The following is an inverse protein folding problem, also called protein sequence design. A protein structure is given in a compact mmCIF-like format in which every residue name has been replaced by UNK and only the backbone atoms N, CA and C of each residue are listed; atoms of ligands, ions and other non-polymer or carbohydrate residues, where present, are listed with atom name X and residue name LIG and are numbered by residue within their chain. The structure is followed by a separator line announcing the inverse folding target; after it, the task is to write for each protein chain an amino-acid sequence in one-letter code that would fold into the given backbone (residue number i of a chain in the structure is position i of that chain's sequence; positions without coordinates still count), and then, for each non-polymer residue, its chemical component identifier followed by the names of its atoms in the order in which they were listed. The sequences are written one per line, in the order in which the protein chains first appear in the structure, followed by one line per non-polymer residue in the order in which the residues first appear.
data_IF_202633535483
#
_entry.id   IF_202633535483
#
_cell.length_a   1.000
_cell.length_b   1.000
_cell.length_c   1.000
_cell.angle_alpha   90.00
_cell.angle_beta   90.00
_cell.angle_gamma   90.00
#
_symmetry.space_group_name_H-M   'P 1'
#
loop_
_entity.id
_entity.type
_entity.pdbx_description
1 polymer ?
#
# COMPACT_ATOMS: atom_id res chain seq x y z
N UNK A 1 -10.56 -7.73 35.47
CA UNK A 1 -10.16 -7.71 34.37
C UNK A 1 -9.25 -6.12 35.38
N UNK A 2 -7.73 -6.11 34.35
CA UNK A 2 -7.37 -4.54 34.36
C UNK A 2 -8.21 -3.61 33.73
N UNK A 3 -8.03 -2.72 34.08
CA UNK A 3 -8.94 -1.62 32.83
C UNK A 3 -7.47 -1.32 32.04
N UNK A 4 -8.15 -1.74 30.77
CA UNK A 4 -6.79 -1.05 29.75
C UNK A 4 -6.27 0.37 29.87
N UNK A 5 -5.61 0.67 29.82
CA UNK A 5 -5.18 2.18 30.02
C UNK A 5 -5.23 2.92 28.63
N UNK A 6 -6.09 3.90 28.96
CA UNK A 6 -6.32 4.69 27.98
C UNK A 6 -5.49 5.89 27.31
N UNK A 7 -5.27 6.08 26.42
CA UNK A 7 -4.03 6.55 25.64
C UNK A 7 -5.02 7.98 25.32
N UNK A 8 -4.25 8.99 25.69
CA UNK A 8 -4.39 10.45 25.42
C UNK A 8 -3.85 11.15 24.41
N UNK A 9 -3.50 11.33 23.45
CA UNK A 9 -3.21 12.12 22.25
C UNK A 9 -3.90 13.70 22.07
N UNK A 10 -3.06 14.62 22.00
CA UNK A 10 -3.19 16.16 22.19
C UNK A 10 -2.57 16.77 20.65
N UNK A 11 -3.15 17.78 20.31
CA UNK A 11 -2.44 18.60 19.18
C UNK A 11 -3.23 18.77 17.98
N UNK A 12 -2.75 19.02 16.58
CA UNK A 12 -3.85 19.21 15.27
C UNK A 12 -3.79 17.66 14.87
N UNK A 13 -5.44 17.28 14.65
CA UNK A 13 -5.91 16.20 14.50
C UNK A 13 -6.49 16.24 13.02
N UNK A 14 -5.82 15.17 12.27
CA UNK A 14 -6.06 15.36 11.03
C UNK A 14 -7.02 13.92 10.56
N UNK A 15 -8.45 14.27 10.70
CA UNK A 15 -9.69 13.60 11.06
C UNK A 15 -10.62 13.38 9.89
N UNK A 16 -11.39 12.11 10.07
CA UNK A 16 -12.82 12.14 9.32
C UNK A 16 -11.97 11.86 7.27
N UNK A 17 -12.80 11.46 6.90
CA UNK A 17 -12.86 11.06 5.14
C UNK A 17 -12.15 12.29 4.52
N UNK A 18 -12.64 13.09 4.74
CA UNK A 18 -12.10 14.35 4.02
C UNK A 18 -10.78 14.99 4.11
N UNK A 19 -10.37 14.56 5.58
CA UNK A 19 -8.66 14.62 6.02
C UNK A 19 -8.83 16.38 6.71
N UNK A 20 -10.05 16.61 7.06
CA UNK A 20 -10.03 17.99 8.24
C UNK A 20 -9.05 17.88 9.26
N UNK A 21 -8.84 19.04 9.73
CA UNK A 21 -8.16 19.47 10.77
C UNK A 21 -8.97 20.15 11.85
N UNK A 22 -8.45 19.97 12.99
CA UNK A 22 -9.06 20.63 14.45
C UNK A 22 -7.65 20.37 15.60
N UNK A 23 -7.82 21.39 16.00
CA UNK A 23 -6.96 21.32 17.28
C UNK A 23 -7.53 21.28 18.71
N UNK A 24 -7.09 20.24 19.35
CA UNK A 24 -7.99 18.96 20.46
C UNK A 24 -7.22 17.79 20.45
N UNK A 25 -7.72 16.64 21.10
CA UNK A 25 -7.51 15.79 21.18
C UNK A 25 -8.19 14.55 20.62
N UNK A 26 -7.30 13.22 20.69
CA UNK A 26 -7.92 11.83 20.54
C UNK A 26 -7.95 11.05 21.57
N UNK A 27 -8.78 10.19 22.02
CA UNK A 27 -8.97 8.91 23.01
C UNK A 27 -8.84 7.82 22.12
N UNK A 28 -7.87 6.94 22.92
CA UNK A 28 -7.89 5.53 22.85
C UNK A 28 -7.81 4.63 23.61
N UNK A 29 -9.12 3.57 23.51
CA UNK A 29 -8.95 2.86 24.36
C UNK A 29 -9.70 1.30 23.83
N UNK A 30 -8.76 -0.12 24.41
CA UNK A 30 -8.86 -1.33 23.50
C UNK A 30 -8.63 -1.54 22.17
N UNK A 31 -7.77 -0.78 21.87
CA UNK A 31 -7.35 -0.95 20.68
C UNK A 31 -7.90 -0.05 19.01
N UNK A 32 -9.04 0.56 19.93
CA UNK A 32 -10.16 1.31 19.15
C UNK A 32 -10.12 3.58 19.30
N UNK A 33 -10.41 3.82 18.67
CA UNK A 33 -10.53 5.33 18.39
C UNK A 33 -11.46 5.69 19.73
N UNK A 34 -11.26 5.61 20.67
CA UNK A 34 -13.26 6.01 21.72
C UNK A 34 -14.09 7.27 21.14
N UNK A 35 -12.98 8.22 21.08
CA UNK A 35 -13.40 9.66 20.82
C UNK A 35 -12.44 10.70 20.60
N UNK A 36 -12.47 11.93 19.97
CA UNK A 36 -12.09 13.10 19.58
C UNK A 36 -12.77 13.76 19.63
N UNK A 37 -11.77 15.55 19.69
CA UNK A 37 -12.89 16.70 19.97
C UNK A 37 -11.87 18.15 20.47
N UNK A 38 -12.54 19.27 20.54
CA UNK A 38 -11.86 20.58 20.36
C UNK A 38 -11.42 20.30 21.96
N UNK A 39 -10.32 21.01 22.71
CA UNK A 39 -10.13 21.69 23.63
C UNK A 39 -8.79 21.08 24.55
N UNK A 40 -8.09 21.20 25.49
CA UNK A 40 -6.97 20.98 25.79
C UNK A 40 -7.04 20.38 27.08
N UNK A 41 -5.95 19.01 27.10
CA UNK A 41 -6.33 17.50 27.80
C UNK A 41 -4.57 17.68 28.32
N UNK A 42 -4.24 16.83 29.36
CA UNK A 42 -3.39 16.77 30.14
C UNK A 42 -3.11 15.06 29.27
N UNK A 43 -2.01 15.19 27.96
CA UNK A 43 -1.93 14.13 27.19
C UNK A 43 -0.45 13.40 27.40
N UNK A 44 -0.76 11.43 26.61
CA UNK A 44 0.73 11.36 26.68
C UNK A 44 1.68 11.51 25.60
N UNK A 45 1.01 12.27 24.71
CA UNK A 45 1.60 12.65 23.27
C UNK A 45 0.78 14.28 22.40
N UNK A 46 2.05 14.41 22.03
CA UNK A 46 1.72 16.06 21.36
C UNK A 46 1.97 15.96 20.57
N UNK A 47 1.44 16.63 19.63
CA UNK A 47 1.71 16.67 17.85
C UNK A 47 0.94 16.91 16.85
N UNK A 48 0.82 16.37 15.27
CA UNK A 48 0.07 15.95 14.66
C UNK A 48 -0.58 14.55 14.43
N UNK A 49 -1.14 14.53 14.67
CA UNK A 49 -2.30 13.28 15.09
C UNK A 49 -2.73 13.24 13.62
N UNK A 50 -2.24 11.51 13.36
CA UNK A 50 -3.08 11.15 11.91
C UNK A 50 -3.16 9.58 11.30
N UNK A 51 -3.63 9.25 10.77
CA UNK A 51 -3.92 8.26 10.50
C UNK A 51 -2.65 7.15 9.85
N UNK A 52 -2.55 6.44 10.13
CA UNK A 52 -1.57 5.55 9.48
C UNK A 52 -1.46 4.87 7.89
N UNK A 53 -0.70 4.89 7.64
CA UNK A 53 -0.25 4.76 6.29
C UNK A 53 -0.81 2.96 5.68
N UNK A 54 -1.03 2.96 4.61
CA UNK A 54 -1.80 1.92 3.74
C UNK A 54 -0.68 1.64 2.91
N UNK A 55 -0.07 0.49 2.42
CA UNK A 55 0.96 0.15 1.08
C UNK A 55 -0.07 -1.26 0.66
N UNK A 56 -1.02 -0.71 -0.45
CA UNK A 56 -1.84 -1.11 -1.53
C UNK A 56 -1.15 -2.06 -2.08
N UNK A 57 0.05 -2.47 -2.64
CA UNK A 57 1.22 -3.01 -3.29
C UNK A 57 2.32 -3.35 -3.37
N UNK A 58 2.49 -4.69 -2.86
CA UNK A 58 4.19 -4.77 -2.53
C UNK A 58 4.94 -6.07 -2.44
N UNK A 59 5.88 -6.34 -2.97
CA UNK A 59 6.48 -7.65 -3.10
C UNK A 59 7.59 -7.49 -1.47
N UNK A 60 6.85 -8.37 -0.89
CA UNK A 60 8.08 -8.28 0.51
C UNK A 60 8.98 -9.63 0.09
N UNK A 61 8.80 -10.39 -0.87
CA UNK A 61 9.61 -11.56 -0.86
C UNK A 61 10.55 -11.83 -1.31
N UNK A 62 11.09 -10.18 -2.19
CA UNK A 62 12.31 -10.25 -2.54
C UNK A 62 13.09 -9.20 -1.63
N UNK A 63 12.74 -9.07 -0.48
CA UNK A 63 13.31 -8.60 0.61
C UNK A 63 14.69 -8.70 1.06
N UNK A 64 15.26 -10.24 0.23
CA UNK A 64 16.78 -10.48 1.05
C UNK A 64 18.12 -10.30 0.16
N UNK A 65 17.39 -9.44 -1.31
CA UNK A 65 18.39 -9.06 -2.41
C UNK A 65 18.37 -7.85 -2.69
N UNK A 66 18.52 -6.46 -1.75
CA UNK A 66 18.10 -5.21 -2.13
C UNK A 66 19.12 -5.07 -3.37
N UNK A 67 19.02 -3.55 -3.96
CA UNK A 67 19.73 -3.15 -4.58
C UNK A 67 20.33 -4.02 -6.06
N UNK A 68 19.37 -5.02 -7.05
CA UNK A 68 19.99 -5.14 -8.17
C UNK A 68 20.38 -4.44 -8.99
N UNK A 69 21.34 -4.73 -9.96
CA UNK A 69 21.56 -3.73 -11.40
C UNK A 69 20.63 -3.25 -11.94
N UNK A 70 20.73 -2.29 -12.22
CA UNK A 70 19.33 -1.24 -13.25
C UNK A 70 19.29 -1.97 -14.74
N UNK A 71 18.39 -2.92 -14.94
CA UNK A 71 18.15 -3.36 -16.04
C UNK A 71 16.80 -3.45 -16.49
N UNK A 72 16.33 -3.64 -17.57
CA UNK A 72 15.24 -3.62 -18.47
C UNK A 72 13.98 -4.54 -17.37
N UNK A 73 12.59 -3.92 -17.42
CA UNK A 73 11.96 -4.95 -16.18
C UNK A 73 11.31 -6.35 -16.38
N UNK A 74 11.52 -6.89 -17.67
CA UNK A 74 11.63 -8.01 -18.03
C UNK A 74 13.10 -9.23 -17.50
N UNK A 75 13.92 -8.68 -17.57
CA UNK A 75 15.17 -9.12 -16.81
C UNK A 75 15.61 -8.91 -15.58
N UNK A 76 14.67 -7.83 -14.67
CA UNK A 76 14.67 -7.82 -13.23
C UNK A 76 13.47 -8.70 -12.71
N UNK A 77 12.25 -8.83 -13.31
CA UNK A 77 10.83 -9.45 -12.22
C UNK A 77 10.19 -10.52 -13.35
N UNK A 78 10.65 -10.52 -14.91
CA UNK A 78 10.29 -11.24 -15.25
C UNK A 78 9.87 -13.02 -15.33
N UNK A 79 9.45 -13.49 -15.69
CA UNK A 79 9.72 -15.41 -15.19
C UNK A 79 10.96 -15.81 -15.22
N UNK A 80 11.91 -15.30 -16.18
CA UNK A 80 13.63 -16.08 -16.01
C UNK A 80 14.07 -14.56 -15.48
N UNK A 81 13.38 -13.89 -15.21
CA UNK A 81 14.48 -12.59 -14.55
C UNK A 81 15.30 -12.76 -13.13
N UNK A 82 15.96 -12.11 -13.24
CA UNK A 82 16.88 -12.12 -11.80
C UNK A 82 15.99 -12.24 -10.28
N UNK A 83 15.22 -11.81 -10.33
CA UNK A 83 14.11 -12.27 -9.33
C UNK A 83 13.56 -13.35 -8.75
N UNK A 84 13.31 -14.29 -9.86
CA UNK A 84 13.33 -15.62 -10.00
C UNK A 84 14.11 -16.29 -9.21
N UNK A 85 15.49 -16.10 -10.79
CA UNK A 85 16.71 -16.83 -9.67
C UNK A 85 17.10 -17.07 -8.11
N UNK A 86 17.02 -15.65 -7.82
CA UNK A 86 17.29 -15.28 -6.48
C UNK A 86 16.39 -15.62 -5.50
N UNK A 87 15.70 -15.56 -5.54
CA UNK A 87 14.52 -16.34 -4.65
C UNK A 87 14.96 -17.99 -4.58
N UNK A 88 15.39 -18.35 -6.06
CA UNK A 88 15.18 -19.89 -5.97
C UNK A 88 16.86 -20.06 -5.10
N UNK A 89 17.90 -19.53 -5.27
CA UNK A 89 19.41 -19.54 -4.68
C UNK A 89 19.39 -19.28 -3.24
N UNK A 90 18.55 -18.14 -2.60
CA UNK A 90 18.41 -17.96 -1.38
C UNK A 90 17.94 -18.70 -0.27
N UNK A 91 18.65 -18.96 0.69
CA UNK A 91 18.07 -19.73 2.01
C UNK A 91 16.67 -19.00 2.05
N UNK A 92 16.05 -20.55 2.70
CA UNK A 92 14.61 -20.15 3.03
C UNK A 92 14.85 -18.94 4.74
N UNK A 93 15.87 -19.64 5.59
CA UNK A 93 15.92 -18.43 6.49
C UNK A 93 16.52 -16.92 6.28
N UNK A 94 17.21 -16.76 5.00
CA UNK A 94 17.70 -15.62 4.88
C UNK A 94 16.07 -14.69 4.28
N UNK A 95 15.74 -15.17 3.49
CA UNK A 95 14.36 -14.73 2.70
C UNK A 95 13.37 -14.29 3.90
N UNK A 96 13.41 -15.47 5.09
CA UNK A 96 12.60 -15.18 6.26
C UNK A 96 12.82 -13.49 7.12
N UNK A 97 14.33 -13.56 7.34
CA UNK A 97 15.18 -12.12 7.87
C UNK A 97 14.51 -11.27 6.73
N UNK A 98 14.91 -10.91 5.75
CA UNK A 98 14.74 -10.19 5.08
C UNK A 98 13.38 -9.79 4.98
N UNK A 99 12.57 -10.80 4.73
CA UNK A 99 10.94 -9.91 4.65
C UNK A 99 10.94 -9.73 6.27
N UNK A 100 11.05 -10.00 7.34
CA UNK A 100 11.10 -9.71 8.89
C UNK A 100 11.34 -8.20 8.80
N UNK A 101 12.54 -7.43 8.27
CA UNK A 101 13.15 -6.68 8.28
C UNK A 101 12.46 -5.62 7.41
N UNK A 102 12.02 -5.97 6.53
CA UNK A 102 11.02 -5.54 5.71
C UNK A 102 9.90 -5.31 5.98
N UNK A 103 9.05 -5.87 6.82
CA UNK A 103 8.44 -5.40 7.66
C UNK A 103 7.78 -4.62 8.68
N UNK A 104 9.46 -4.65 9.46
CA UNK A 104 9.54 -3.87 10.49
C UNK A 104 9.94 -2.41 10.13
N UNK A 105 10.49 -2.07 9.12
CA UNK A 105 10.46 -0.95 8.55
C UNK A 105 9.32 -0.38 8.05
N UNK A 106 8.14 -1.18 7.07
CA UNK A 106 6.75 -0.36 7.36
C UNK A 106 5.69 -0.24 8.40
N UNK A 107 6.58 -0.80 9.78
CA UNK A 107 6.44 -0.96 11.22
C UNK A 107 6.50 1.06 11.55
N UNK A 108 7.96 1.20 11.53
CA UNK A 108 8.44 2.54 11.62
C UNK A 108 8.43 3.48 11.09
N UNK A 109 7.97 3.29 9.94
CA UNK A 109 8.15 4.22 9.09
C UNK A 109 5.93 4.66 8.65
N UNK A 110 5.20 4.28 9.68
CA UNK A 110 3.95 4.51 10.00
C UNK A 110 3.06 3.45 9.03
N UNK A 111 3.10 2.76 8.47
CA UNK A 111 2.60 1.25 7.39
C UNK A 111 1.93 0.47 8.73
N UNK A 112 0.16 0.68 8.82
CA UNK A 112 -0.49 -0.25 9.52
C UNK A 112 -0.98 -1.42 8.30
N UNK A 113 -0.67 -1.48 7.51
CA UNK A 113 -1.56 -2.51 6.55
C UNK A 113 -0.68 -2.32 5.39
N UNK A 114 -0.50 -3.63 4.45
CA UNK A 114 -0.26 -3.80 3.27
C UNK A 114 -1.23 -5.19 2.50
N UNK A 115 -0.89 -4.92 1.27
CA UNK A 115 -1.30 -5.56 0.09
C UNK A 115 0.17 -6.40 -0.35
N UNK A 116 0.17 -7.95 0.14
CA UNK A 116 1.74 -8.30 -0.54
C UNK A 116 1.14 -9.21 -1.96
N UNK A 117 2.02 -9.30 -2.89
CA UNK A 117 2.10 -10.12 -4.20
C UNK A 117 2.88 -11.10 -4.44
N UNK A 118 2.02 -12.31 -3.32
CA UNK A 118 3.33 -13.16 -3.22
C UNK A 118 3.69 -14.01 -4.03
N UNK A 119 4.79 -14.74 -4.12
CA UNK A 119 5.79 -15.60 -5.11
C UNK A 119 5.51 -16.81 -4.11
N UNK A 120 5.93 -18.13 -4.95
CA UNK A 120 6.02 -19.07 -3.63
C UNK A 120 5.30 -20.30 -3.48
N UNK A 121 3.96 -19.40 -3.58
CA UNK A 121 3.03 -20.58 -3.52
C UNK A 121 2.43 -21.01 -1.78
N UNK A 122 2.48 -21.66 -1.26
CA UNK A 122 2.06 -22.32 0.28
C UNK A 122 3.52 -21.94 0.96
N UNK A 123 4.96 -22.11 0.10
CA UNK A 123 5.85 -22.07 1.11
C UNK A 123 6.00 -20.66 1.30
N UNK A 124 5.62 -19.94 0.03
CA UNK A 124 6.04 -18.49 0.42
C UNK A 124 5.27 -17.98 1.00
N UNK A 125 3.80 -18.28 1.40
CA UNK A 125 2.78 -17.93 2.57
C UNK A 125 2.94 -18.61 4.08
N UNK A 126 3.87 -19.39 4.04
CA UNK A 126 4.90 -19.74 5.38
C UNK A 126 5.61 -19.12 5.60
N UNK A 127 6.70 -18.71 4.56
CA UNK A 127 7.81 -17.58 4.92
C UNK A 127 7.30 -16.35 5.58
N UNK A 128 6.20 -15.91 4.79
CA UNK A 128 5.62 -14.37 5.23
C UNK A 128 4.64 -14.39 6.46
N UNK A 129 4.26 -16.13 6.61
CA UNK A 129 3.26 -15.16 7.82
C UNK A 129 4.60 -15.71 9.12
N UNK A 130 5.65 -16.61 8.84
CA UNK A 130 6.60 -16.50 10.07
C UNK A 130 7.32 -15.19 10.15
N UNK A 131 7.72 -14.73 9.00
CA UNK A 131 8.50 -13.47 8.97
C UNK A 131 7.51 -12.20 9.72
N UNK A 132 5.67 -12.58 9.76
CA UNK A 132 5.29 -11.07 9.94
C UNK A 132 4.94 -11.72 11.89
N UNK A 133 5.06 -12.78 12.25
CA UNK A 133 4.76 -12.85 13.85
C UNK A 133 5.57 -11.91 14.78
N UNK A 134 4.05 -11.66 15.37
CA UNK A 134 3.91 -10.37 16.39
C UNK A 134 3.95 -9.21 16.09
N UNK A 135 4.32 -8.93 14.45
CA UNK A 135 4.34 -7.37 14.24
C UNK A 135 2.80 -6.94 14.28
N UNK A 136 2.69 -5.74 14.33
CA UNK A 136 1.32 -5.19 14.28
C UNK A 136 1.04 -4.51 12.85
N UNK A 137 1.10 -5.43 11.98
CA UNK A 137 0.52 -4.91 10.57
C UNK A 137 -0.82 -6.17 10.19
N UNK A 138 -1.62 -5.55 9.46
CA UNK A 138 -2.32 -6.10 8.78
C UNK A 138 -2.67 -6.62 7.52
N UNK A 139 -2.42 -7.47 6.96
CA UNK A 139 -2.27 -8.30 5.73
C UNK A 139 -3.41 -8.89 4.72
N UNK A 140 -3.19 -8.67 3.72
CA UNK A 140 -3.76 -8.94 2.74
C UNK A 140 -2.63 -9.70 1.41
N UNK A 141 -2.98 -11.01 1.43
CA UNK A 141 -1.90 -11.91 0.46
C UNK A 141 -2.53 -12.19 -0.61
N UNK A 142 -2.20 -11.59 -1.53
CA UNK A 142 -2.46 -11.88 -3.02
C UNK A 142 -1.56 -13.00 -3.43
N UNK A 143 -2.31 -14.48 -3.78
CA UNK A 143 -1.01 -14.97 -4.35
C UNK A 143 -1.47 -15.34 -6.01
N UNK A 144 -0.20 -15.97 -6.74
CA UNK A 144 0.00 -16.14 -7.71
C UNK A 144 -0.64 -17.68 -8.41
N UNK A 145 -1.03 -17.02 -9.79
CA UNK A 145 -1.73 -18.51 -10.32
C UNK A 145 -0.88 -19.35 -10.66
N UNK A 146 -0.66 -20.66 -9.84
CA UNK A 146 0.39 -21.82 -10.09
C UNK A 146 -0.13 -22.69 -11.38
N UNK A 147 0.88 -23.13 -12.27
CA UNK A 147 0.78 -23.96 -13.21
C UNK A 147 0.10 -25.38 -12.51
N UNK A 148 -1.13 -25.65 -13.08
CA UNK A 148 -1.83 -27.13 -12.86
C UNK A 148 -2.80 -26.61 -11.98
N UNK A 149 -2.70 -25.44 -11.07
CA UNK A 149 -3.62 -24.84 -9.76
C UNK A 149 -4.48 -24.05 -10.49
N UNK A 150 -6.00 -23.82 -10.44
CA UNK A 150 -6.58 -23.19 -10.93
C UNK A 150 -7.06 -22.15 -9.76
N UNK A 151 -6.50 -21.70 -8.66
CA UNK A 151 -6.82 -21.07 -7.36
C UNK A 151 -5.32 -20.60 -6.75
N UNK A 152 -5.10 -19.18 -6.21
CA UNK A 152 -4.45 -18.97 -5.08
C UNK A 152 -4.72 -19.92 -3.99
N UNK A 153 -3.91 -20.19 -2.71
CA UNK A 153 -4.12 -20.97 -1.51
C UNK A 153 -5.83 -20.42 -1.02
N UNK A 154 -6.27 -21.06 -0.89
CA UNK A 154 -7.47 -20.63 -0.05
C UNK A 154 -7.09 -19.92 0.93
N UNK A 155 -6.37 -20.04 2.09
CA UNK A 155 -5.72 -18.83 2.57
C UNK A 155 -5.41 -17.56 2.37
N UNK A 156 -5.25 -17.38 1.18
CA UNK A 156 -4.66 -16.05 0.69
C UNK A 156 -6.29 -15.15 0.26
N UNK A 157 -6.20 -14.05 0.41
CA UNK A 157 -7.42 -12.62 0.43
C UNK A 157 -7.73 -12.54 -1.28
N UNK A 158 -6.65 -12.86 -1.93
CA UNK A 158 -7.08 -12.95 -3.37
C UNK A 158 -6.39 -13.26 -4.30
N UNK A 159 -6.26 -13.29 -5.62
CA UNK A 159 -5.46 -13.75 -6.58
C UNK A 159 -4.95 -12.48 -7.26
N UNK A 160 -3.68 -12.82 -7.34
CA UNK A 160 -2.79 -11.16 -8.21
C UNK A 160 -2.21 -11.96 -9.21
N UNK A 161 -2.12 -11.49 -10.79
CA UNK A 161 -2.10 -11.57 -11.78
C UNK A 161 -0.69 -10.34 -12.64
N UNK A 162 0.14 -10.72 -13.03
CA UNK A 162 1.50 -10.48 -13.04
C UNK A 162 1.19 -9.48 -14.19
N UNK A 163 0.91 -10.03 -15.42
CA UNK A 163 -0.23 -9.44 -16.74
C UNK A 163 -0.87 -10.71 -17.38
N UNK A 164 -1.54 -9.90 -18.41
CA UNK A 164 -2.51 -10.69 -19.02
C UNK A 164 -1.63 -10.90 -20.46
N UNK A 165 -0.83 -10.54 -20.69
CA UNK A 165 0.53 -10.81 -21.67
C UNK A 165 1.22 -12.27 -20.99
N UNK A 166 1.59 -12.72 -19.78
CA UNK A 166 2.02 -13.57 -19.19
C UNK A 166 1.57 -15.10 -19.05
N UNK A 167 0.27 -15.13 -19.41
CA UNK A 167 -0.75 -16.49 -19.67
C UNK A 167 -1.40 -16.56 -21.31
N UNK A 168 -2.08 -17.34 -21.23
CA UNK A 168 -3.07 -17.52 -22.10
C UNK A 168 -4.54 -16.74 -21.50
N UNK A 169 -5.49 -16.38 -22.22
CA UNK A 169 -6.66 -15.67 -21.86
C UNK A 169 -7.61 -16.78 -21.45
N UNK A 170 -7.94 -17.85 -21.86
CA UNK A 170 -8.86 -18.54 -21.36
C UNK A 170 -8.10 -19.12 -20.07
N UNK A 171 -6.84 -19.54 -20.46
CA UNK A 171 -6.81 -19.63 -19.26
C UNK A 171 -6.50 -18.98 -17.60
N UNK A 172 -6.54 -17.54 -17.85
CA UNK A 172 -6.41 -16.44 -17.27
C UNK A 172 -8.48 -16.32 -16.80
N UNK A 173 -9.36 -16.63 -17.77
CA UNK A 173 -10.92 -16.55 -17.49
C UNK A 173 -11.30 -17.64 -16.45
N UNK A 174 -10.54 -18.59 -16.87
CA UNK A 174 -10.82 -19.82 -15.94
C UNK A 174 -10.20 -19.27 -14.28
N UNK A 175 -8.91 -19.45 -13.95
CA UNK A 175 -8.56 -18.92 -12.23
C UNK A 175 -9.46 -17.65 -12.39
N UNK A 176 -9.93 -16.53 -12.93
CA UNK A 176 -10.47 -15.69 -12.54
C UNK A 176 -11.83 -16.44 -12.11
N UNK A 177 -12.70 -16.69 -12.49
CA UNK A 177 -13.89 -17.83 -12.27
C UNK A 177 -13.85 -18.17 -11.06
N UNK A 178 -12.94 -19.16 -11.18
CA UNK A 178 -12.32 -19.90 -10.07
C UNK A 178 -11.99 -18.98 -8.51
N UNK A 179 -11.65 -17.48 -8.38
CA UNK A 179 -11.30 -16.76 -7.59
C UNK A 179 -12.15 -16.14 -7.07
N UNK A 180 -13.27 -16.33 -8.30
CA UNK A 180 -14.77 -15.57 -7.69
C UNK A 180 -15.63 -16.28 -7.08
N UNK A 181 -15.69 -17.56 -7.62
CA UNK A 181 -16.26 -18.49 -6.74
C UNK A 181 -15.77 -18.93 -5.14
N UNK A 182 -14.19 -18.94 -5.21
CA UNK A 182 -14.08 -18.68 -4.04
C UNK A 182 -14.03 -17.25 -2.65
N UNK A 183 -14.75 -16.38 -3.67
CA UNK A 183 -14.63 -15.03 -3.21
C UNK A 183 -13.57 -14.53 -2.86
N UNK A 184 -12.28 -14.69 -3.75
CA UNK A 184 -11.29 -14.19 -3.17
C UNK A 184 -11.44 -12.82 -4.31
N UNK A 185 -10.72 -11.74 -4.18
CA UNK A 185 -10.26 -10.12 -4.68
C UNK A 185 -9.29 -10.53 -5.95
N UNK A 186 -9.84 -10.22 -6.66
CA UNK A 186 -9.01 -10.40 -8.02
C UNK A 186 -7.64 -8.65 -8.48
N UNK A 187 -6.37 -9.03 -7.87
CA UNK A 187 -6.01 -8.13 -8.55
C UNK A 187 -4.68 -8.12 -10.17
N UNK A 188 -4.99 -6.95 -10.63
CA UNK A 188 -4.20 -7.36 -12.53
C UNK A 188 -2.72 -6.04 -12.40
N UNK A 189 -1.77 -6.57 -12.31
CA UNK A 189 -0.83 -5.62 -13.06
C UNK A 189 -1.14 -5.40 -14.88
N UNK A 190 -1.11 -4.23 -14.93
CA UNK A 190 -1.75 -3.71 -16.25
C UNK A 190 -1.04 -2.48 -17.01
N UNK A 191 -0.60 -2.38 -18.11
CA UNK A 191 -0.30 -0.87 -18.50
C UNK A 191 0.91 -0.56 -18.02
N UNK A 192 2.15 -1.51 -17.20
CA UNK A 192 2.69 -1.31 -16.64
C UNK A 192 4.40 -0.81 -18.04
N UNK A 193 4.62 -2.12 -18.49
CA UNK A 193 5.67 -1.68 -19.19
C UNK A 193 5.40 -1.39 -21.07
N UNK A 194 3.92 -2.08 -21.30
CA UNK A 194 3.45 -1.86 -22.37
C UNK A 194 1.93 -1.71 -22.09
N UNK A 195 1.31 -1.29 -23.02
CA UNK A 195 -0.31 -0.80 -23.90
C UNK A 195 -1.12 -1.96 -23.32
N UNK A 196 -0.64 -2.86 -24.05
CA UNK A 196 -1.29 -4.47 -24.74
C UNK A 196 -2.60 -5.03 -23.95
N UNK A 197 -1.61 -5.19 -22.30
CA UNK A 197 -2.65 -5.82 -21.73
C UNK A 197 -3.74 -5.21 -21.45
N UNK A 198 -4.19 -3.79 -21.04
CA UNK A 198 -5.13 -3.03 -20.66
C UNK A 198 -6.36 -3.48 -20.62
N UNK A 199 -7.00 -3.27 -22.02
CA UNK A 199 -7.91 -3.75 -22.49
C UNK A 199 -8.16 -5.45 -22.07
N UNK A 200 -7.69 -6.35 -21.76
CA UNK A 200 -7.56 -7.54 -21.17
C UNK A 200 -8.11 -7.34 -19.63
N UNK A 201 -7.63 -7.28 -19.45
CA UNK A 201 -6.61 -6.99 -17.30
C UNK A 201 -8.62 -6.18 -17.43
N UNK A 202 -9.11 -5.17 -18.20
CA UNK A 202 -10.29 -4.39 -17.70
C UNK A 202 -11.48 -5.52 -18.10
N UNK A 203 -11.46 -6.20 -19.24
CA UNK A 203 -12.49 -7.09 -19.58
C UNK A 203 -12.44 -8.66 -18.53
N UNK A 204 -11.24 -8.76 -17.96
CA UNK A 204 -11.10 -9.85 -16.43
C UNK A 204 -12.21 -9.37 -14.98
N UNK A 205 -12.75 -8.12 -15.14
CA UNK A 205 -13.27 -7.15 -14.22
C UNK A 205 -12.48 -7.24 -12.97
N UNK A 206 -11.32 -6.87 -12.48
CA UNK A 206 -10.76 -6.96 -11.76
C UNK A 206 -11.13 -5.81 -10.67
N UNK A 207 -10.67 -6.54 -9.26
CA UNK A 207 -10.92 -5.50 -7.94
C UNK A 207 -10.15 -4.21 -7.94
N UNK A 208 -9.17 -4.45 -8.43
CA UNK A 208 -8.08 -3.18 -9.05
C UNK A 208 -6.81 -3.22 -9.48
N UNK A 209 -6.35 -2.87 -10.19
CA UNK A 209 -5.17 -2.70 -11.25
C UNK A 209 -4.05 -1.94 -10.63
N UNK A 210 -2.87 -2.50 -11.27
CA UNK A 210 -1.77 -2.05 -10.28
C UNK A 210 -0.97 -1.04 -11.91
N UNK A 211 -0.21 -0.14 -11.74
CA UNK A 211 0.77 0.43 -12.43
C UNK A 211 -0.11 1.66 -13.62
N UNK A 212 -0.61 1.20 -14.32
CA UNK A 212 -1.37 2.13 -15.47
C UNK A 212 -0.27 3.18 -15.96
N UNK A 213 0.78 2.62 -15.99
CA UNK A 213 1.74 3.90 -16.50
C UNK A 213 1.76 3.98 -18.08
N UNK A 214 1.55 3.42 -19.08
CA UNK A 214 1.45 3.17 -20.30
C UNK A 214 -0.25 3.55 -21.13
N UNK A 215 -1.34 4.08 -20.23
CA UNK A 215 -2.48 3.99 -20.37
C UNK A 215 -2.52 5.09 -21.33
N UNK A 216 -3.47 5.36 -22.07
CA UNK A 216 -3.57 6.61 -22.89
C UNK A 216 -4.88 7.10 -22.07
N UNK A 217 -5.68 8.31 -22.73
CA UNK A 217 -6.57 8.65 -21.85
C UNK A 217 -8.23 8.12 -22.58
N UNK A 218 -8.57 7.67 -23.40
CA UNK A 218 -9.00 6.20 -23.88
C UNK A 218 -9.25 5.15 -22.61
N UNK A 219 -8.10 4.72 -22.63
CA UNK A 219 -7.66 3.35 -21.40
C UNK A 219 -8.20 4.02 -20.43
N UNK A 220 -7.70 5.18 -19.49
CA UNK A 220 -8.65 5.69 -18.32
C UNK A 220 -10.05 6.12 -18.29
N UNK A 221 -10.26 6.23 -19.49
CA UNK A 221 -11.73 6.57 -19.52
C UNK A 221 -12.78 5.45 -19.16
N UNK A 222 -11.98 4.36 -19.92
CA UNK A 222 -12.75 2.69 -20.08
C UNK A 222 -12.31 2.31 -18.19
N UNK A 223 -11.30 2.50 -17.78
CA UNK A 223 -10.90 2.11 -16.02
C UNK A 223 -12.14 3.11 -15.51
N UNK A 224 -12.33 4.63 -15.46
CA UNK A 224 -13.20 5.34 -15.17
C UNK A 224 -14.72 4.62 -15.04
N UNK A 225 -14.94 4.29 -16.55
CA UNK A 225 -16.57 3.75 -16.63
C UNK A 225 -16.76 2.21 -15.62
N UNK A 226 -15.52 1.49 -15.65
CA UNK A 226 -15.70 0.37 -15.00
C UNK A 226 -15.68 0.15 -13.53
N UNK A 227 -15.38 1.97 -13.13
CA UNK A 227 -15.10 1.68 -11.48
C UNK A 227 -14.17 1.24 -10.90
N UNK A 228 -13.10 0.77 -11.93
CA UNK A 228 -12.23 0.29 -11.53
C UNK A 228 -10.77 0.55 -10.73
N UNK A 229 -10.65 0.60 -9.20
CA UNK A 229 -9.56 1.42 -9.12
C UNK A 229 -8.19 0.91 -9.26
N UNK A 230 -7.01 1.83 -9.14
CA UNK A 230 -5.84 2.21 -9.52
C UNK A 230 -4.77 2.27 -8.25
N UNK A 231 -3.80 0.95 -8.03
CA UNK A 231 -2.91 1.63 -7.12
C UNK A 231 -1.82 1.74 -7.90
N UNK A 232 -0.88 2.80 -7.53
CA UNK A 232 0.03 3.55 -8.42
C UNK A 232 1.46 3.13 -7.80
N UNK A 233 2.72 3.23 -8.38
CA UNK A 233 4.03 2.36 -7.53
C UNK A 233 4.96 3.57 -8.41
N UNK A 234 4.85 4.88 -8.23
CA UNK A 234 6.02 5.67 -8.78
C UNK A 234 7.40 5.41 -8.64
N UNK A 235 7.95 5.17 -7.66
CA UNK A 235 9.70 5.09 -7.36
C UNK A 235 9.74 4.04 -8.13
N UNK A 236 8.69 2.83 -7.70
CA UNK A 236 9.26 1.32 -8.77
C UNK A 236 9.24 1.51 -9.92
N UNK A 237 8.19 2.31 -11.19
CA UNK A 237 8.35 2.37 -11.93
C UNK A 237 9.65 3.78 -12.47
N UNK A 238 10.06 4.57 -11.57
CA UNK A 238 11.30 5.53 -12.51
C UNK A 238 12.54 4.32 -11.93
N UNK A 239 12.74 3.07 -11.05
CA UNK A 239 13.74 2.37 -11.54
C UNK A 239 13.43 1.53 -12.15
N UNK A 240 12.82 0.92 -12.60
CA UNK A 240 12.54 -0.26 -13.78
C UNK A 240 12.36 0.52 -15.22
N UNK A 241 12.71 2.04 -15.28
CA UNK A 241 12.56 2.95 -16.31
C UNK A 241 11.49 2.70 -17.20
N UNK A 242 10.48 2.03 -16.54
CA UNK A 242 8.85 2.35 -17.24
C UNK A 242 7.81 3.84 -17.92
N UNK A 243 8.46 4.57 -16.72
CA UNK A 243 7.50 5.76 -16.80
C UNK A 243 7.05 6.12 -15.57
N UNK A 244 5.98 6.76 -15.71
CA UNK A 244 4.94 7.52 -14.46
C UNK A 244 3.69 7.51 -15.52
N UNK A 245 2.89 6.64 -13.87
CA UNK A 245 1.48 7.15 -14.76
C UNK A 245 0.80 8.32 -14.62
N UNK A 246 -0.15 8.38 -15.48
CA UNK A 246 -0.64 10.22 -15.92
C UNK A 246 -1.47 10.23 -14.32
N UNK A 247 -1.46 10.81 -13.11
CA UNK A 247 -1.91 10.21 -11.67
C UNK A 247 -2.82 11.48 -11.84
N UNK A 248 -2.70 12.32 -12.26
CA UNK A 248 -3.52 13.83 -12.50
C UNK A 248 -4.62 13.52 -13.92
N UNK A 249 -4.42 13.04 -14.60
CA UNK A 249 -5.62 12.63 -15.35
C UNK A 249 -6.63 11.43 -14.43
N UNK A 250 -5.58 10.36 -14.12
CA UNK A 250 -6.81 9.32 -13.52
C UNK A 250 -7.63 10.16 -12.38
N UNK A 251 -6.93 11.24 -11.58
CA UNK A 251 -7.82 11.45 -10.73
C UNK A 251 -8.77 13.05 -11.47
N UNK A 252 -8.48 13.34 -12.47
CA UNK A 252 -9.57 14.11 -12.67
C UNK A 252 -10.83 13.70 -13.42
N UNK A 253 -10.37 12.17 -14.16
CA UNK A 253 -11.19 11.56 -14.57
C UNK A 253 -12.74 10.73 -13.33
N UNK A 254 -11.86 10.93 -11.82
CA UNK A 254 -12.73 10.43 -11.05
C UNK A 254 -12.40 8.55 -10.48
N UNK A 255 -11.09 8.08 -11.20
CA UNK A 255 -10.51 6.77 -10.68
C UNK A 255 -10.02 7.17 -9.11
N UNK A 256 -10.21 5.95 -8.17
CA UNK A 256 -10.22 6.11 -6.86
C UNK A 256 -8.46 5.61 -6.84
N UNK A 257 -7.74 6.13 -6.56
CA UNK A 257 -6.21 6.12 -6.51
C UNK A 257 -5.65 5.78 -5.18
N UNK A 258 -4.87 4.43 -5.28
CA UNK A 258 -4.27 4.45 -4.12
C UNK A 258 -2.82 4.00 -4.54
N UNK A 259 -2.04 4.14 -3.36
CA UNK A 259 -0.23 3.70 -3.64
C UNK A 259 0.35 2.64 -3.07
N UNK A 260 1.10 2.10 -3.66
CA UNK A 260 2.31 0.60 -3.43
C UNK A 260 3.39 1.12 -3.89
N UNK A 261 4.55 0.57 -2.90
CA UNK A 261 5.85 0.52 -2.70
C UNK A 261 6.72 -0.42 -4.02
N UNK A 262 5.72 -1.69 -4.21
CA UNK A 262 6.23 -2.57 -5.33
C UNK A 262 7.12 -3.42 -4.71
N UNK A 263 8.32 -3.66 -5.35
CA UNK A 263 9.35 -4.62 -5.20
C UNK A 263 10.23 -3.98 -4.09
N UNK A 264 10.51 -4.97 -3.01
CA UNK A 264 11.40 -4.32 -1.99
C UNK A 264 12.72 -4.11 -2.30
N UNK A 265 13.08 -5.04 -3.24
CA UNK A 265 14.20 -4.98 -3.93
C UNK A 265 14.80 -3.84 -5.03
N UNK A 266 14.27 -3.27 -5.18
CA UNK A 266 14.24 -1.67 -5.82
C UNK A 266 13.70 -0.37 -4.76
N UNK A 267 13.35 -0.55 -3.75
CA UNK A 267 12.76 0.72 -3.30
C UNK A 267 12.37 -0.52 -1.50
N UNK A 268 12.75 1.10 -1.21
CA UNK A 268 12.01 0.55 0.43
C UNK A 268 10.72 0.57 0.53
N UNK A 269 10.25 -0.63 1.71
CA UNK A 269 8.63 0.01 1.86
C UNK A 269 7.77 1.27 2.29
N UNK A 270 8.32 2.62 2.18
CA UNK A 270 8.48 3.86 2.83
C UNK A 270 7.02 4.65 1.95
N UNK A 271 6.31 4.65 2.81
CA UNK A 271 5.36 5.48 1.64
C UNK A 271 5.60 6.59 1.96
N UNK A 272 5.97 7.62 3.01
CA UNK A 272 6.46 8.81 3.00
C UNK A 272 6.95 9.16 1.63
N UNK A 273 8.05 8.54 1.18
CA UNK A 273 8.62 8.61 -0.50
C UNK A 273 7.97 8.63 -1.30
N UNK A 274 7.02 7.92 -1.45
CA UNK A 274 6.01 7.68 -2.21
C UNK A 274 5.18 8.45 -2.17
N UNK A 275 4.50 8.85 -1.22
CA UNK A 275 3.92 10.53 -0.97
C UNK A 275 4.32 11.93 -1.39
N UNK A 276 6.05 11.61 -1.15
CA UNK A 276 6.67 13.06 -1.18
C UNK A 276 6.32 13.13 -2.77
N UNK A 277 6.76 12.44 -3.25
CA UNK A 277 6.96 12.53 -5.33
C UNK A 277 5.85 12.87 -6.43
N UNK A 278 5.10 11.49 -5.33
CA UNK A 278 3.18 11.81 -5.90
C UNK A 278 2.92 13.37 -5.29
N UNK A 279 2.98 14.43 -4.37
CA UNK A 279 3.19 15.57 -3.95
C UNK A 279 3.59 16.66 -4.90
N UNK A 280 4.87 16.24 -5.06
CA UNK A 280 5.49 17.27 -5.80
C UNK A 280 6.18 17.16 -7.13
N UNK A 281 5.39 16.29 -7.63
CA UNK A 281 5.57 16.15 -9.18
C UNK A 281 4.86 15.55 -9.70
N UNK A 282 3.68 14.88 -9.24
CA UNK A 282 2.48 13.90 -9.98
C UNK A 282 1.30 14.52 -9.83
N UNK A 283 0.79 14.70 -8.55
CA UNK A 283 -0.75 15.58 -8.55
C UNK A 283 -0.78 16.99 -7.33
N UNK A 284 -0.01 17.62 -6.84
CA UNK A 284 0.33 18.70 -6.51
C UNK A 284 -1.17 19.13 -5.50
N UNK A 285 -1.66 18.22 -5.18
CA UNK A 285 -2.75 18.22 -4.23
C UNK A 285 -2.62 16.80 -2.62
N UNK A 286 -2.10 17.88 -1.66
CA UNK A 286 -1.58 17.41 -0.38
C UNK A 286 -2.96 16.48 -0.29
N UNK A 287 -4.22 17.02 0.21
CA UNK A 287 -5.37 16.34 0.79
C UNK A 287 -6.01 15.10 0.08
N UNK A 288 -5.68 14.81 -1.69
CA UNK A 288 -5.69 13.95 -2.26
C UNK A 288 -4.79 12.57 -2.01
N UNK A 289 -3.49 13.36 -2.01
CA UNK A 289 -2.42 12.16 -2.36
C UNK A 289 -2.18 11.54 -0.44
N UNK A 290 -2.62 12.26 0.28
CA UNK A 290 -2.68 11.79 1.98
C UNK A 290 -4.04 10.57 2.04
N UNK A 291 -4.66 10.90 1.31
CA UNK A 291 -6.00 10.37 1.22
C UNK A 291 -5.58 8.86 0.38
N UNK A 292 -4.83 8.86 -0.80
CA UNK A 292 -4.02 7.93 -1.55
C UNK A 292 -3.33 6.74 -0.40
N UNK A 293 -2.61 7.89 0.25
CA UNK A 293 -1.59 6.66 1.38
C UNK A 293 -2.49 5.77 2.16
N UNK A 294 -3.63 6.57 2.43
CA UNK A 294 -4.88 6.38 3.55
C UNK A 294 -5.65 5.32 3.21
N UNK A 295 -6.49 6.05 3.26
CA UNK A 295 -8.30 5.68 3.38
C UNK A 295 -7.96 5.11 2.29
N UNK A 296 -7.94 5.57 0.82
CA UNK A 296 -8.16 4.91 -0.44
C UNK A 296 -7.39 3.33 -0.70
N UNK A 297 -6.33 3.32 -0.11
CA UNK A 297 -5.63 2.15 -0.20
C UNK A 297 -6.10 1.05 0.89
N UNK A 298 -6.79 1.49 2.22
CA UNK A 298 -7.28 0.99 2.55
C UNK A 298 -8.60 0.75 2.13
N UNK A 299 -9.28 1.33 1.09
CA UNK A 299 -10.46 0.73 1.08
C UNK A 299 -10.28 -0.05 -0.33
N UNK A 300 -9.20 0.13 -0.88
CA UNK A 300 -8.51 -1.38 -2.42
C UNK A 300 -8.53 -2.54 -1.84
N UNK A 301 -7.95 -2.49 -0.06
CA UNK A 301 -7.32 -3.56 0.17
C UNK A 301 -8.71 -4.05 0.79
N UNK A 302 -9.65 -3.51 1.12
CA UNK A 302 -11.06 -3.99 2.05
C UNK A 302 -10.64 -3.99 3.35
N UNK A 303 -10.38 -2.84 3.72
CA UNK A 303 -9.95 -2.13 5.55
C UNK A 303 -10.46 -1.54 5.60
N UNK A 304 -11.27 -0.32 4.55
CA UNK A 304 -11.74 1.18 5.28
C UNK A 304 -12.59 1.29 6.46
N UNK A 305 -13.27 0.25 6.98
CA UNK A 305 -13.97 -0.03 7.95
C UNK A 305 -13.38 0.19 9.25
N UNK A 306 -12.03 -0.65 8.63
CA UNK A 306 -11.50 -0.79 10.63
C UNK A 306 -10.27 0.48 10.39
N UNK A 307 -9.82 1.13 9.19
CA UNK A 307 -8.57 1.78 9.18
C UNK A 307 -8.79 2.87 7.98
N UNK A 308 -7.67 4.06 7.98
CA UNK A 308 -7.13 4.92 7.11
C UNK A 308 -7.65 5.69 7.40
N UNK A 309 -8.46 6.20 8.75
CA UNK A 309 -9.21 7.56 8.93
C UNK A 309 -9.25 7.70 10.19
N UNK A 310 -9.33 8.84 10.66
CA UNK A 310 -9.41 8.83 12.16
C UNK A 310 -10.91 9.38 12.64
N UNK A 311 -12.12 8.62 12.58
CA UNK A 311 -13.64 8.28 12.77
C UNK A 311 -13.34 7.26 14.38
N UNK A 312 -14.40 7.65 15.17
CA UNK A 312 -14.76 6.96 16.45
C UNK A 312 -15.59 5.57 16.00
N UNK A 313 -14.92 4.81 16.89
CA UNK A 313 -14.78 2.99 16.98
C UNK A 313 -14.20 2.38 15.65
N UNK A 314 -13.48 3.35 14.81
CA UNK A 314 -12.36 2.61 13.96
C UNK A 314 -11.39 2.38 15.03
N UNK A 315 -10.28 1.29 14.27
CA UNK A 315 -8.76 0.55 15.23
C UNK A 315 -7.77 1.94 15.63
N UNK A 316 -7.41 1.94 16.52
CA UNK A 316 -6.77 2.39 16.83
C UNK A 316 -5.12 2.72 15.88
N UNK A 317 -4.81 3.06 14.48
CA UNK A 317 -4.26 2.95 13.68
C UNK A 317 -3.98 3.84 13.46
N UNK A 318 -2.84 5.25 14.46
CA UNK A 318 -2.95 6.26 13.90
C UNK A 318 -1.08 6.64 14.68
N UNK A 319 -0.79 7.72 14.35
CA UNK A 319 0.63 7.76 14.75
C UNK A 319 0.73 9.51 14.99
N UNK A 320 1.35 10.04 15.35
CA UNK A 320 1.74 10.85 16.33
C UNK A 320 2.96 11.89 15.42
N UNK A 321 3.19 12.51 14.45
CA UNK A 321 4.00 13.56 14.00
C UNK A 321 4.56 14.46 15.11
N UNK A 322 6.23 14.73 15.27
CA UNK A 322 6.56 15.50 16.01
C UNK A 322 6.88 17.38 15.27
N UNK A 323 5.66 17.87 15.68
CA UNK A 323 5.23 19.25 15.10
C UNK A 323 6.84 20.31 14.91
N UNK A 324 7.41 19.96 16.08
CA UNK A 324 8.14 20.69 16.77
C UNK A 324 9.75 20.41 16.13
N UNK A 325 10.10 19.28 15.09
CA UNK A 325 11.22 18.92 14.86
C UNK A 325 11.76 19.81 14.06
N UNK A 326 13.01 19.67 13.85
CA UNK A 326 13.96 20.60 12.81
C UNK A 326 13.09 20.33 11.92
N UNK A 327 13.19 19.75 10.58
CA UNK A 327 11.98 19.45 9.88
C UNK A 327 11.00 20.63 9.76
N UNK A 328 10.12 20.13 10.42
CA UNK A 328 8.60 20.90 10.50
C UNK A 328 8.21 21.74 11.02
N UNK A 329 9.25 22.45 11.75
CA UNK A 329 9.39 23.47 12.71
C UNK A 329 8.99 24.79 12.22
N UNK A 330 7.94 25.73 11.87
CA UNK A 330 7.52 26.60 11.34
C UNK A 330 6.55 26.23 9.99
N UNK A 331 6.07 25.62 9.87
CA UNK A 331 5.23 25.03 9.39
C UNK A 331 3.83 25.27 9.27
N UNK A 332 3.09 26.02 8.70
CA UNK A 332 1.95 26.72 9.15
C UNK A 332 0.39 25.65 8.29
N UNK A 333 0.95 24.81 7.40
CA UNK A 333 0.11 23.47 7.24
C UNK A 333 0.07 21.99 7.36
N UNK A 334 -0.47 21.55 8.92
CA UNK A 334 -0.21 20.40 9.24
C UNK A 334 -0.38 19.43 8.60
N UNK A 335 -1.20 18.83 7.48
CA UNK A 335 -1.92 18.20 6.13
C UNK A 335 -0.58 18.06 5.44
N UNK A 336 -0.24 19.64 4.83
CA UNK A 336 1.21 19.27 3.98
C UNK A 336 2.57 19.08 4.22
N UNK A 337 2.51 19.30 5.81
CA UNK A 337 3.76 18.90 6.36
C UNK A 337 4.18 17.64 6.22
N UNK A 338 3.32 17.06 7.11
CA UNK A 338 3.16 15.27 6.32
C UNK A 338 3.25 14.84 5.30
N UNK A 339 2.50 15.43 4.36
CA UNK A 339 2.89 14.90 3.11
C UNK A 339 4.21 15.31 2.10
N UNK A 340 4.53 16.49 2.34
CA UNK A 340 5.65 17.42 1.55
C UNK A 340 6.91 17.37 2.58
N UNK A 341 7.07 16.78 4.12
CA UNK A 341 8.20 17.18 4.37
C UNK A 341 8.63 16.18 5.51
N UNK A 342 7.25 14.97 6.40
CA UNK A 342 7.34 14.60 7.66
C UNK A 342 8.16 13.36 6.52
N UNK A 343 9.11 12.47 7.59
CA UNK A 343 9.41 11.13 7.72
C UNK A 343 9.85 10.50 8.78
N UNK A 344 10.66 9.50 8.53
CA UNK A 344 10.34 8.36 9.96
C UNK A 344 10.78 9.33 11.14
N UNK A 345 11.72 10.15 10.81
CA UNK A 345 12.61 10.42 12.01
C UNK A 345 11.80 11.83 12.81
N UNK A 346 10.90 11.95 12.16
CA UNK A 346 9.76 12.97 13.04
C UNK A 346 8.17 12.24 13.30
N UNK A 347 8.29 10.57 13.50
CA UNK A 347 7.14 10.09 14.04
C UNK A 347 7.67 10.19 15.71
N UNK A 348 6.87 10.58 16.56
CA UNK A 348 6.98 10.44 18.04
C UNK A 348 6.11 9.11 18.61
N UNK A 349 5.52 8.63 18.31
CA UNK A 349 4.66 7.77 18.27
C UNK A 349 3.83 7.00 17.50
N UNK A 350 3.40 5.78 17.81
CA UNK A 350 2.93 4.83 16.76
C UNK A 350 1.64 3.35 17.46
N UNK A 351 0.48 3.99 17.14
CA UNK A 351 -0.25 3.00 17.76
C UNK A 351 -1.46 2.05 16.63
#
# INVERSE_FOLDING_TARGET
MPQSREILLQGTIIYGDDFQSLDGYVSLQDGFIKEFGTGHIDADFEGIVCPRFVNAHVHVGDSAFKDPPFLPLSDLVGPDGIKARLLAETPREAVIEGMRRSLMEMVNTGTCAFADFLEGGEEGLLRLTEAARDLPLLMRIFGRPCEGELNAPESCWGLGISSTRDHDLDYLKTVTAAARKARQALAIHAGEATRDDICDSIALEPDFLVHMNRADEPDLRSVARADIPVVVCPRSNLVTGVGLPNVKKMAELGITLGVGTDNVMLNSPNIFEEMHLLAKALLHDDRQVFKMCTLNSAKIIGLDQRLGSIREGKEARVMVINRDSNNLWGSRNPLASIVRRAGPSDILAIF
#
